data_IF_505137868519
#
_entry.id   IF_505137868519
#
_cell.length_a   1.000
_cell.length_b   1.000
_cell.length_c   1.000
_cell.angle_alpha   90.00
_cell.angle_beta   90.00
_cell.angle_gamma   90.00
#
_symmetry.space_group_name_H-M   'P 1'
#
loop_
_entity.id
_entity.type
_entity.pdbx_description
1 polymer ?
#
# COMPACT_ATOMS: atom_id res chain seq x y z
N UNK A 1 17.53 3.29 -46.21
CA UNK A 1 18.85 3.76 -46.28
C UNK A 1 19.05 3.48 -44.58
N UNK A 2 20.42 2.89 -44.50
CA UNK A 2 20.52 2.17 -43.63
C UNK A 2 21.15 3.15 -42.23
N UNK A 3 20.13 2.94 -41.71
CA UNK A 3 21.03 4.43 -40.05
C UNK A 3 22.67 3.34 -39.22
N UNK A 4 23.54 4.81 -39.30
CA UNK A 4 24.63 4.23 -38.35
C UNK A 4 24.70 3.83 -37.33
N UNK A 5 25.45 2.93 -36.99
CA UNK A 5 25.43 2.36 -35.64
C UNK A 5 26.60 2.92 -34.80
N UNK A 6 26.10 4.17 -33.90
CA UNK A 6 27.07 4.28 -33.07
C UNK A 6 27.05 3.18 -31.49
N UNK A 7 28.62 3.07 -31.83
CA UNK A 7 29.11 2.34 -30.89
C UNK A 7 29.98 2.93 -29.56
N UNK A 8 29.80 3.53 -28.29
CA UNK A 8 30.65 4.03 -27.31
C UNK A 8 31.09 2.96 -26.56
N UNK A 9 32.17 2.76 -26.36
CA UNK A 9 32.85 2.07 -24.99
C UNK A 9 33.51 2.91 -24.05
N UNK A 10 32.68 2.32 -22.98
CA UNK A 10 33.81 2.92 -21.57
C UNK A 10 33.71 1.41 -20.49
N UNK A 11 34.88 1.36 -20.54
CA UNK A 11 35.54 0.36 -19.30
C UNK A 11 34.86 -1.19 -19.20
N UNK A 12 34.92 -1.34 -20.89
CA UNK A 12 34.30 -3.23 -20.39
C UNK A 12 33.08 -3.95 -20.95
N UNK A 13 31.72 -2.71 -21.27
CA UNK A 13 30.86 -3.00 -21.40
C UNK A 13 30.63 -1.91 -22.88
N UNK A 14 30.06 -2.80 -23.61
CA UNK A 14 29.78 -2.85 -25.14
C UNK A 14 28.42 -2.53 -25.25
N UNK A 15 27.82 -1.35 -25.58
CA UNK A 15 26.82 -1.17 -25.73
C UNK A 15 26.13 -1.36 -27.08
N UNK A 16 24.95 -1.86 -27.73
CA UNK A 16 24.72 -1.97 -29.02
C UNK A 16 23.06 -1.55 -29.22
N UNK A 17 22.86 -0.67 -29.85
CA UNK A 17 21.27 0.02 -30.09
C UNK A 17 20.81 -0.48 -31.34
N UNK A 18 19.95 -1.47 -31.39
CA UNK A 18 19.50 -1.77 -33.17
C UNK A 18 17.93 -1.23 -33.11
N UNK A 19 17.44 -0.72 -34.42
CA UNK A 19 16.18 0.07 -34.15
C UNK A 19 15.43 -1.00 -35.28
N UNK A 20 14.58 -1.51 -35.07
CA UNK A 20 13.64 -2.21 -35.73
C UNK A 20 12.61 -1.96 -36.28
N UNK A 21 12.18 -1.26 -37.56
CA UNK A 21 10.65 -0.87 -38.21
C UNK A 21 9.80 0.18 -37.19
N UNK A 22 9.58 0.82 -38.35
CA UNK A 22 8.47 2.59 -38.23
C UNK A 22 6.84 2.10 -36.74
N UNK A 23 7.31 1.32 -35.87
CA UNK A 23 6.31 1.53 -34.77
C UNK A 23 6.59 1.10 -33.98
N UNK A 24 8.09 1.91 -32.93
CA UNK A 24 8.38 0.88 -31.73
C UNK A 24 10.05 1.74 -31.60
N UNK A 25 10.51 1.76 -30.43
CA UNK A 25 11.70 2.11 -30.22
C UNK A 25 12.18 0.94 -28.80
N UNK A 26 12.37 -0.06 -29.30
CA UNK A 26 13.26 -0.88 -28.81
C UNK A 26 14.61 -0.76 -28.33
N UNK A 27 14.79 -1.02 -27.05
CA UNK A 27 16.58 -0.88 -27.01
C UNK A 27 16.81 -2.16 -25.90
N UNK A 28 17.07 -2.66 -27.11
CA UNK A 28 17.92 -3.95 -25.97
C UNK A 28 19.74 -3.76 -25.84
N UNK A 29 19.46 -3.96 -24.68
CA UNK A 29 20.84 -4.00 -23.81
C UNK A 29 21.62 -4.75 -23.48
N UNK A 30 22.64 -5.59 -24.18
CA UNK A 30 23.46 -6.85 -24.28
C UNK A 30 24.60 -6.64 -23.22
N UNK A 31 24.45 -7.28 -22.23
CA UNK A 31 25.60 -7.14 -21.44
C UNK A 31 26.69 -8.44 -21.60
N UNK A 32 27.57 -8.19 -22.04
CA UNK A 32 28.54 -9.19 -22.15
C UNK A 32 29.50 -9.25 -21.35
N UNK A 33 29.88 -10.12 -20.12
CA UNK A 33 30.68 -10.06 -19.17
C UNK A 33 31.75 -11.22 -19.52
N UNK A 34 33.01 -10.60 -19.39
CA UNK A 34 34.16 -11.87 -19.98
C UNK A 34 34.92 -12.45 -18.83
N UNK A 35 34.87 -13.15 -17.95
CA UNK A 35 35.59 -13.64 -16.79
C UNK A 35 36.31 -14.53 -17.10
N UNK A 36 37.51 -14.29 -17.67
CA UNK A 36 38.75 -15.15 -17.38
C UNK A 36 39.48 -15.17 -16.38
N UNK A 37 39.37 -15.95 -15.40
CA UNK A 37 40.09 -16.40 -13.88
C UNK A 37 41.17 -16.77 -14.63
N UNK A 38 42.56 -15.88 -14.10
CA UNK A 38 43.63 -16.59 -13.45
C UNK A 38 44.26 -16.28 -12.26
N UNK A 39 44.09 -17.02 -11.37
CA UNK A 39 45.11 -16.42 -10.30
C UNK A 39 46.12 -15.86 -9.78
N UNK A 40 46.68 -15.23 -9.41
CA UNK A 40 48.37 -14.86 -9.53
C UNK A 40 48.52 -13.75 -8.03
N UNK A 41 48.77 -14.04 -6.67
CA UNK A 41 48.94 -13.41 -5.76
C UNK A 41 49.98 -12.49 -6.15
N UNK A 42 50.22 -11.24 -5.81
CA UNK A 42 50.68 -10.01 -5.16
C UNK A 42 49.76 -8.68 -5.01
N UNK A 43 49.96 -7.80 -4.11
CA UNK A 43 50.00 -7.15 -3.43
C UNK A 43 49.56 -5.87 -3.93
N UNK A 44 48.39 -5.08 -3.83
CA UNK A 44 48.28 -3.75 -4.64
C UNK A 44 47.97 -2.83 -3.31
N UNK A 45 48.78 -1.61 -3.04
CA UNK A 45 48.24 -0.55 -2.32
C UNK A 45 47.74 0.78 -3.65
N UNK A 46 47.06 1.18 -2.74
CA UNK A 46 46.26 1.79 -3.44
C UNK A 46 46.60 3.66 -3.85
N UNK A 47 47.03 4.21 -4.82
CA UNK A 47 47.38 5.52 -4.94
C UNK A 47 46.36 6.34 -5.11
N UNK A 48 46.01 6.91 -4.75
CA UNK A 48 45.22 8.32 -4.81
C UNK A 48 45.41 8.91 -6.63
N UNK A 49 44.61 9.12 -6.68
CA UNK A 49 44.79 9.95 -8.29
C UNK A 49 43.76 11.17 -8.20
N UNK A 50 44.20 12.27 -7.97
CA UNK A 50 43.54 13.56 -8.26
C UNK A 50 42.06 13.89 -9.28
N UNK A 51 41.33 14.01 -8.98
CA UNK A 51 39.89 13.89 -9.63
C UNK A 51 40.23 15.67 -9.85
N UNK A 52 40.36 15.88 -11.27
CA UNK A 52 40.29 17.34 -11.87
C UNK A 52 38.50 17.10 -12.18
N UNK A 53 37.74 18.15 -11.89
CA UNK A 53 36.39 18.43 -12.40
C UNK A 53 36.56 19.47 -13.84
N UNK A 54 35.31 19.34 -15.01
CA UNK A 54 35.64 20.21 -15.49
C UNK A 54 34.05 19.69 -16.51
N UNK A 55 33.23 21.40 -16.28
CA UNK A 55 32.27 21.22 -17.27
C UNK A 55 30.56 20.58 -16.70
N UNK A 56 29.97 21.72 -16.69
CA UNK A 56 28.45 21.48 -16.62
C UNK A 56 27.76 20.34 -17.34
N UNK A 57 28.41 20.31 -18.66
CA UNK A 57 27.48 19.77 -19.43
C UNK A 57 27.97 17.76 -19.34
N UNK A 58 28.92 17.29 -18.17
CA UNK A 58 29.14 16.12 -17.50
C UNK A 58 28.14 15.96 -16.78
N UNK A 59 27.93 16.59 -16.09
CA UNK A 59 26.91 16.72 -14.66
C UNK A 59 25.23 16.83 -15.13
N UNK A 60 25.26 17.40 -16.55
CA UNK A 60 23.82 17.11 -16.85
C UNK A 60 23.58 15.63 -17.63
N UNK A 61 24.39 15.32 -18.57
CA UNK A 61 24.54 14.06 -18.95
C UNK A 61 25.06 12.87 -18.13
N UNK A 62 25.18 13.37 -16.96
CA UNK A 62 25.53 12.14 -15.53
C UNK A 62 24.13 11.81 -14.60
N UNK A 63 23.31 12.75 -14.75
CA UNK A 63 21.95 13.48 -14.18
C UNK A 63 20.99 12.66 -14.89
N UNK A 64 20.96 13.00 -16.38
CA UNK A 64 20.15 12.46 -17.27
C UNK A 64 20.39 10.68 -17.06
N UNK A 65 21.59 10.02 -17.00
CA UNK A 65 21.76 8.67 -16.92
C UNK A 65 21.36 8.15 -16.17
N UNK A 66 21.30 8.84 -14.67
CA UNK A 66 21.02 8.34 -13.25
C UNK A 66 19.75 8.55 -13.32
N UNK A 67 18.45 9.42 -14.00
CA UNK A 67 17.06 9.71 -14.06
C UNK A 67 16.67 9.01 -15.08
N UNK A 68 17.41 8.04 -16.22
CA UNK A 68 17.00 7.35 -17.27
C UNK A 68 17.20 5.88 -16.86
N UNK A 69 17.79 5.49 -15.53
CA UNK A 69 18.66 4.65 -14.79
C UNK A 69 17.78 4.52 -13.59
N UNK A 70 16.86 5.55 -13.32
CA UNK A 70 15.64 5.34 -12.56
C UNK A 70 14.75 4.73 -12.79
N UNK A 71 14.01 5.75 -13.84
CA UNK A 71 13.00 5.74 -14.66
C UNK A 71 12.84 4.37 -15.34
N UNK A 72 14.36 3.61 -15.50
CA UNK A 72 14.11 2.51 -16.36
C UNK A 72 14.01 1.24 -14.79
N UNK A 73 14.25 1.83 -13.86
CA UNK A 73 14.12 0.82 -12.51
C UNK A 73 12.47 0.62 -11.74
N UNK A 74 12.04 1.61 -12.17
CA UNK A 74 11.01 2.14 -11.30
C UNK A 74 9.55 2.51 -12.10
N UNK A 75 10.38 2.56 -13.58
CA UNK A 75 9.47 2.84 -14.34
C UNK A 75 8.89 2.02 -15.36
N UNK A 76 7.32 1.68 -15.41
CA UNK A 76 6.70 0.82 -16.43
C UNK A 76 6.98 0.11 -17.81
N UNK A 77 7.68 -1.28 -17.46
CA UNK A 77 8.15 -2.40 -18.28
C UNK A 77 6.22 -2.42 -18.53
N UNK A 78 5.66 -2.18 -19.81
CA UNK A 78 4.64 -3.08 -20.20
C UNK A 78 4.58 -4.54 -20.31
N UNK A 79 4.58 -5.46 -18.67
CA UNK A 79 4.47 -6.33 -19.15
C UNK A 79 3.93 -7.01 -20.26
N UNK A 80 5.04 -7.72 -21.16
CA UNK A 80 4.10 -8.33 -22.14
C UNK A 80 2.73 -9.29 -21.85
N UNK A 81 2.21 -9.36 -22.61
CA UNK A 81 0.77 -10.15 -22.76
C UNK A 81 0.91 -12.02 -21.86
N UNK A 82 2.54 -12.49 -21.53
CA UNK A 82 2.69 -13.88 -21.70
C UNK A 82 3.32 -14.13 -20.49
N UNK A 83 3.25 -12.36 -19.66
CA UNK A 83 3.72 -13.20 -17.84
C UNK A 83 2.59 -13.03 -16.89
N UNK A 84 1.53 -13.33 -17.21
CA UNK A 84 -0.01 -13.14 -16.42
C UNK A 84 0.43 -14.08 -15.55
N UNK A 85 1.56 -14.48 -14.61
CA UNK A 85 1.16 -15.75 -13.75
C UNK A 85 -0.08 -15.72 -12.93
N UNK A 86 -1.42 -16.24 -13.90
CA UNK A 86 -2.85 -16.59 -13.00
C UNK A 86 -2.39 -17.21 -11.66
N UNK A 87 -2.88 -17.04 -10.79
CA UNK A 87 -3.10 -17.70 -9.77
C UNK A 87 -4.12 -18.61 -9.69
N UNK A 88 -3.44 -20.04 -10.18
CA UNK A 88 -4.84 -20.61 -10.57
C UNK A 88 -4.18 -21.84 -9.41
N UNK A 89 -4.76 -21.61 -8.19
CA UNK A 89 -4.73 -22.43 -7.10
C UNK A 89 -5.17 -21.65 -5.89
N UNK A 90 -5.19 -22.06 -4.05
CA UNK A 90 -4.92 -22.22 -3.25
C UNK A 90 -4.34 -20.87 -2.96
N UNK A 91 -4.97 -19.29 -2.66
CA UNK A 91 -3.62 -18.85 -1.58
C UNK A 91 -3.35 -18.28 -0.69
N UNK A 92 -2.41 -18.15 -0.07
CA UNK A 92 -2.11 -17.73 1.59
C UNK A 92 -2.61 -16.31 1.31
N UNK A 93 -3.56 -16.39 2.62
CA UNK A 93 -3.88 -14.50 2.57
C UNK A 93 -3.87 -14.78 4.18
N UNK A 94 -3.38 -13.47 4.73
CA UNK A 94 -3.14 -13.21 5.69
C UNK A 94 -4.43 -12.44 6.18
N UNK A 95 -5.34 -12.41 7.05
CA UNK A 95 -6.31 -11.82 7.28
C UNK A 95 -5.62 -10.97 9.08
N UNK A 96 -6.36 -9.89 9.51
CA UNK A 96 -6.26 -8.28 10.36
C UNK A 96 -6.90 -7.71 9.96
N UNK A 97 -7.39 -7.36 11.29
CA UNK A 97 -8.82 -5.93 11.45
C UNK A 97 -8.23 -4.77 12.49
N UNK A 98 -8.91 -3.98 12.93
CA UNK A 98 -8.33 -3.27 14.06
C UNK A 98 -10.13 -3.64 15.36
N UNK A 99 -10.93 -3.70 14.94
CA UNK A 99 -12.07 -4.40 15.76
C UNK A 99 -11.43 -5.54 16.43
N UNK A 100 -10.46 -6.27 16.57
CA UNK A 100 -10.08 -7.56 17.30
C UNK A 100 -10.20 -8.59 17.02
N UNK A 101 -9.68 -9.64 17.56
CA UNK A 101 -9.80 -11.37 17.11
C UNK A 101 -10.72 -11.66 17.34
N UNK A 102 -11.50 -11.21 18.09
CA UNK A 102 -12.93 -11.84 18.48
C UNK A 102 -13.62 -10.99 17.43
N UNK A 103 -13.80 -10.41 16.97
CA UNK A 103 -14.99 -9.24 16.11
C UNK A 103 -15.15 -10.61 14.86
N UNK A 104 -16.86 -10.45 14.66
CA UNK A 104 -17.42 -11.05 14.12
C UNK A 104 -17.60 -11.28 12.32
N UNK A 105 -16.93 -9.63 12.03
CA UNK A 105 -16.25 -9.29 10.82
C UNK A 105 -15.06 -10.02 10.13
N UNK A 106 -14.09 -10.18 10.84
CA UNK A 106 -12.90 -11.61 10.57
C UNK A 106 -13.41 -12.55 10.72
N UNK A 107 -14.32 -13.17 11.23
CA UNK A 107 -14.47 -14.40 11.24
C UNK A 107 -15.43 -14.69 10.05
N UNK A 108 -16.23 -14.10 9.72
CA UNK A 108 -16.89 -14.60 8.37
C UNK A 108 -15.85 -14.45 7.53
N UNK A 109 -15.25 -13.31 7.07
CA UNK A 109 -14.24 -13.42 6.12
C UNK A 109 -13.26 -14.67 5.79
N UNK A 110 -12.61 -14.99 7.30
CA UNK A 110 -12.56 -16.31 7.68
C UNK A 110 -12.70 -17.89 6.86
N UNK A 111 -14.22 -17.41 7.20
CA UNK A 111 -15.19 -18.79 6.79
C UNK A 111 -15.19 -18.78 5.51
N UNK A 112 -16.09 -17.38 4.39
CA UNK A 112 -16.07 -17.44 3.04
C UNK A 112 -15.02 -17.37 2.28
N UNK A 113 -13.27 -17.30 2.81
CA UNK A 113 -12.46 -17.55 2.10
C UNK A 113 -11.77 -18.48 2.04
N UNK A 114 -11.72 -19.18 3.20
CA UNK A 114 -11.36 -20.35 3.56
C UNK A 114 -12.24 -21.55 2.98
N UNK A 115 -13.67 -21.47 2.75
CA UNK A 115 -14.31 -22.05 1.81
C UNK A 115 -14.55 -21.97 0.53
N UNK A 116 -13.92 -20.56 -0.09
CA UNK A 116 -13.41 -20.34 -1.14
C UNK A 116 -11.92 -21.47 -1.79
N UNK A 117 -11.52 -22.18 -0.37
CA UNK A 117 -10.18 -22.91 -1.35
C UNK A 117 -9.19 -22.42 -0.63
N UNK A 118 -8.91 -20.78 -0.14
CA UNK A 118 -7.58 -20.29 0.05
C UNK A 118 -7.06 -20.90 1.86
N UNK A 119 -5.42 -20.87 1.87
CA UNK A 119 -4.92 -21.46 2.75
C UNK A 119 -4.93 -19.93 3.85
N UNK A 120 -6.01 -19.97 4.93
CA UNK A 120 -6.43 -18.50 5.52
C UNK A 120 -5.36 -18.74 6.88
N UNK A 121 -4.37 -17.83 7.28
CA UNK A 121 -4.00 -17.24 8.64
C UNK A 121 -4.12 -16.19 9.63
N UNK A 122 -4.83 -15.84 10.60
CA UNK A 122 -5.53 -14.76 11.22
C UNK A 122 -4.64 -13.67 12.25
N UNK A 123 -4.08 -13.13 11.93
CA UNK A 123 -3.27 -12.57 12.78
C UNK A 123 -3.60 -11.12 13.12
N UNK A 124 -3.91 -10.71 14.05
CA UNK A 124 -4.93 -9.84 14.43
C UNK A 124 -5.10 -9.23 15.91
N UNK A 125 -5.45 -7.64 16.02
CA UNK A 125 -4.92 -6.76 17.72
C UNK A 125 -6.14 -8.25 18.88
N UNK A 126 -5.54 -7.55 19.92
CA UNK A 126 -6.61 -8.20 21.48
C UNK A 126 -7.81 -7.92 21.38
N UNK A 127 -7.73 -6.50 21.21
CA UNK A 127 -9.03 -5.64 21.40
C UNK A 127 -9.04 -4.86 20.25
N UNK A 128 -10.44 -3.76 20.22
CA UNK A 128 -10.87 -2.96 19.50
C UNK A 128 -9.60 -2.09 19.38
N UNK A 129 -8.89 -1.23 18.24
CA UNK A 129 -7.93 -0.09 18.66
C UNK A 129 -8.34 0.59 16.65
N UNK A 130 -10.05 0.69 17.06
CA UNK A 130 -10.04 1.60 16.44
C UNK A 130 -9.68 3.05 16.02
N UNK A 131 -9.04 3.81 15.31
CA UNK A 131 -9.13 5.32 14.95
C UNK A 131 -7.14 5.10 15.29
N UNK A 132 -6.37 3.86 15.45
CA UNK A 132 -5.41 3.86 15.11
C UNK A 132 -3.94 3.81 14.17
N UNK A 133 -4.71 4.33 13.03
CA UNK A 133 -4.33 4.72 11.98
C UNK A 133 -2.87 3.84 11.19
N UNK A 134 -2.02 4.14 11.08
CA UNK A 134 -0.91 3.22 10.44
C UNK A 134 0.49 3.77 11.51
N UNK A 135 -0.02 3.31 12.78
CA UNK A 135 0.92 3.35 13.95
C UNK A 135 1.95 2.41 13.69
N UNK A 136 3.26 2.23 14.48
CA UNK A 136 3.62 1.15 14.64
C UNK A 136 4.03 1.82 15.98
N UNK A 137 4.39 0.17 17.14
CA UNK A 137 4.68 0.20 18.30
C UNK A 137 6.14 0.11 18.23
N UNK A 138 7.05 0.90 18.61
CA UNK A 138 8.39 1.22 18.09
C UNK A 138 9.15 1.59 19.75
N UNK A 139 8.43 1.49 20.52
CA UNK A 139 9.15 1.98 22.35
C UNK A 139 8.95 0.68 23.18
N UNK A 140 8.27 -0.20 22.55
CA UNK A 140 8.56 -1.79 23.31
C UNK A 140 7.88 -2.90 22.74
N UNK A 141 8.48 -3.79 23.89
CA UNK A 141 8.16 -5.58 22.98
C UNK A 141 6.54 -5.49 22.97
N UNK A 142 6.16 -6.23 21.57
CA UNK A 142 4.83 -6.39 21.42
C UNK A 142 4.51 -7.91 21.36
N UNK A 143 4.23 -8.45 22.60
CA UNK A 143 3.26 -9.83 22.85
C UNK A 143 2.48 -10.17 21.90
N UNK A 144 2.90 -11.45 21.23
CA UNK A 144 1.86 -12.33 20.32
C UNK A 144 1.54 -13.45 20.91
N UNK A 145 0.29 -13.87 20.78
CA UNK A 145 -0.22 -15.41 21.51
C UNK A 145 -0.84 -15.84 20.48
N UNK A 146 -0.12 -17.20 20.24
CA UNK A 146 -0.82 -18.37 19.18
C UNK A 146 -2.49 -18.91 19.76
N UNK A 147 -3.47 -18.68 19.10
CA UNK A 147 -4.55 -19.36 19.85
C UNK A 147 -4.88 -20.42 19.84
N UNK A 148 -5.02 -20.82 20.90
CA UNK A 148 -5.18 -22.73 20.91
C UNK A 148 -6.63 -22.99 19.94
N UNK A 149 -6.91 -24.26 19.87
CA UNK A 149 -7.52 -24.53 18.41
C UNK A 149 -9.37 -24.43 18.84
N UNK A 150 -9.52 -24.21 19.97
CA UNK A 150 -10.93 -24.17 20.14
C UNK A 150 -11.29 -22.50 20.16
N UNK A 151 -10.38 -21.90 20.35
CA UNK A 151 -10.22 -20.41 19.97
C UNK A 151 -9.42 -19.69 18.57
N UNK A 152 -9.24 -20.39 17.74
CA UNK A 152 -8.97 -20.27 16.73
C UNK A 152 -10.11 -19.61 15.51
N UNK A 153 -10.23 -18.52 15.34
CA UNK A 153 -11.00 -17.86 14.30
C UNK A 153 -11.33 -18.19 12.63
N UNK A 154 -12.51 -19.23 12.77
CA UNK A 154 -13.25 -20.27 11.95
C UNK A 154 -12.37 -21.17 12.03
N UNK A 155 -11.55 -21.72 13.02
CA UNK A 155 -10.77 -22.98 13.04
C UNK A 155 -9.49 -22.52 12.30
N UNK A 156 -9.18 -21.67 11.91
CA UNK A 156 -7.90 -21.29 10.84
C UNK A 156 -6.40 -21.06 11.84
N UNK A 157 -5.38 -20.93 11.66
CA UNK A 157 -4.58 -20.26 12.43
C UNK A 157 -4.39 -18.87 12.78
N UNK A 158 -4.20 -18.32 14.53
CA UNK A 158 -5.14 -17.16 14.85
C UNK A 158 -4.09 -16.94 15.50
N UNK A 159 -3.56 -15.83 15.79
CA UNK A 159 -2.39 -15.01 16.52
C UNK A 159 -2.76 -13.66 16.85
N UNK A 160 -3.11 -13.72 18.36
CA UNK A 160 -3.96 -12.33 18.91
C UNK A 160 -1.93 -11.57 19.29
N UNK A 161 -1.88 -10.53 19.18
CA UNK A 161 -1.07 -9.47 18.98
C UNK A 161 -1.56 -8.39 19.90
N UNK A 162 -0.87 -8.10 20.72
CA UNK A 162 -0.98 -6.82 22.03
C UNK A 162 0.02 -5.27 21.49
N UNK A 163 -1.23 -5.44 19.95
CA UNK A 163 -0.32 -3.91 18.99
C UNK A 163 -1.34 -3.87 18.54
N UNK A 164 -0.85 -2.91 17.41
CA UNK A 164 -1.64 -2.07 16.60
C UNK A 164 -2.12 -3.01 15.67
N UNK A 165 -3.33 -2.50 14.42
CA UNK A 165 -3.25 -3.38 13.49
C UNK A 165 -2.43 -3.57 12.06
N UNK A 166 -1.67 -2.79 12.02
CA UNK A 166 -0.04 -2.32 11.62
C UNK A 166 0.89 -3.21 12.07
N UNK A 167 1.30 -3.28 13.35
CA UNK A 167 2.02 -4.26 14.12
C UNK A 167 1.70 -5.59 13.75
N UNK A 168 0.23 -6.11 13.69
CA UNK A 168 -0.21 -7.31 13.65
C UNK A 168 0.57 -7.69 12.09
N UNK A 169 0.52 -7.15 10.87
CA UNK A 169 0.71 -7.11 9.60
C UNK A 169 2.26 -7.13 9.72
N UNK A 170 2.72 -6.39 10.13
CA UNK A 170 4.50 -5.84 9.98
C UNK A 170 4.86 -7.34 10.67
N UNK A 171 4.83 -7.28 11.52
CA UNK A 171 5.44 -9.17 12.66
C UNK A 171 4.94 -10.22 12.20
N UNK A 172 3.56 -10.09 11.12
CA UNK A 172 2.92 -11.29 10.56
C UNK A 172 4.50 -11.77 9.44
N UNK A 173 4.48 -10.74 8.41
CA UNK A 173 5.24 -10.78 7.48
C UNK A 173 6.34 -10.80 7.25
N UNK A 174 7.19 -10.15 8.73
CA UNK A 174 8.25 -9.88 8.87
C UNK A 174 9.49 -11.07 9.66
N UNK A 175 8.47 -11.60 10.55
CA UNK A 175 9.32 -12.54 11.60
C UNK A 175 8.34 -13.41 12.46
N UNK A 176 6.96 -13.51 12.14
CA UNK A 176 5.87 -14.71 12.82
C UNK A 176 5.83 -15.76 11.89
N UNK A 177 5.33 -15.50 10.63
CA UNK A 177 5.15 -16.45 9.60
C UNK A 177 6.50 -17.11 9.37
N UNK A 178 6.22 -18.24 9.19
CA UNK A 178 7.53 -18.94 8.18
C UNK A 178 7.18 -19.02 6.46
N UNK A 179 6.00 -18.66 6.04
CA UNK A 179 6.38 -18.28 4.68
C UNK A 179 5.21 -17.12 4.43
N UNK A 180 5.83 -15.76 3.69
CA UNK A 180 5.12 -14.95 3.27
C UNK A 180 4.07 -15.31 2.72
N UNK A 181 2.65 -14.39 3.12
CA UNK A 181 1.42 -14.69 2.15
C UNK A 181 1.43 -13.85 1.19
N UNK A 182 0.40 -14.30 0.27
CA UNK A 182 0.46 -14.12 -0.64
C UNK A 182 -0.26 -12.53 -0.95
N UNK A 183 -1.03 -12.36 -0.20
CA UNK A 183 -1.95 -11.06 -0.08
C UNK A 183 -2.47 -10.96 1.34
N UNK A 184 -2.97 -9.62 1.69
CA UNK A 184 -3.66 -9.14 3.27
C UNK A 184 -5.04 -9.17 2.36
N UNK A 185 -5.64 -9.04 3.25
CA UNK A 185 -7.35 -8.57 3.83
C UNK A 185 -7.87 -8.33 5.17
N UNK A 186 -7.92 -7.05 5.50
CA UNK A 186 -8.06 -6.45 6.47
C UNK A 186 -9.32 -6.43 6.39
N UNK A 187 -10.46 -6.80 7.82
CA UNK A 187 -11.69 -6.25 8.29
C UNK A 187 -12.22 -7.57 8.31
N UNK A 188 -13.63 -7.67 8.58
CA UNK A 188 -14.69 -6.70 7.46
C UNK A 188 -15.04 -5.95 9.34
N UNK A 189 -14.45 -4.48 9.31
CA UNK A 189 -14.77 -3.44 9.85
C UNK A 189 -16.03 -3.18 10.16
N UNK A 190 -16.65 -2.96 11.06
CA UNK A 190 -18.27 -2.66 12.00
C UNK A 190 -18.63 -1.21 11.21
N UNK A 191 -17.31 -0.60 10.75
CA UNK A 191 -18.06 0.84 10.09
C UNK A 191 -17.18 0.92 8.91
N UNK A 192 -18.00 2.46 8.34
CA UNK A 192 -17.04 2.43 6.78
C UNK A 192 -16.12 3.19 7.22
N UNK A 193 -15.19 2.86 6.15
CA UNK A 193 -13.68 4.01 5.96
C UNK A 193 -14.20 4.76 4.64
N UNK A 194 -14.85 5.84 4.93
CA UNK A 194 -15.38 6.74 3.28
C UNK A 194 -14.68 7.87 3.35
N UNK A 195 -14.26 8.43 2.18
CA UNK A 195 -13.86 9.94 2.49
C UNK A 195 -12.46 10.00 3.02
N UNK A 196 -11.97 10.84 3.69
CA UNK A 196 -10.56 11.23 4.81
C UNK A 196 -10.89 10.61 5.97
N UNK A 197 -11.91 9.97 6.58
CA UNK A 197 -11.74 8.97 7.51
C UNK A 197 -11.05 7.70 7.14
N UNK A 198 -10.48 7.13 5.83
CA UNK A 198 -9.56 6.43 5.29
C UNK A 198 -8.04 6.82 6.11
N UNK A 199 -8.13 7.84 6.49
CA UNK A 199 -6.50 8.56 7.27
C UNK A 199 -6.19 7.95 8.29
N UNK A 200 -7.42 7.93 9.47
CA UNK A 200 -7.59 7.58 10.78
C UNK A 200 -7.77 5.54 10.67
N UNK A 201 -8.26 5.44 9.46
CA UNK A 201 -8.46 3.86 9.57
C UNK A 201 -7.33 2.64 9.95
N UNK A 202 -7.63 2.18 11.11
CA UNK A 202 -6.60 0.66 11.75
C UNK A 202 -7.05 -0.05 10.73
N UNK A 203 -8.21 -0.38 9.84
CA UNK A 203 -8.67 -1.66 8.97
C UNK A 203 -7.55 -1.29 7.47
N UNK A 204 -7.79 0.15 6.77
CA UNK A 204 -7.00 0.46 5.60
C UNK A 204 -5.63 0.51 5.92
N UNK A 205 -4.97 0.83 7.11
CA UNK A 205 -3.52 0.90 7.68
C UNK A 205 -3.18 -0.43 7.64
N UNK A 206 -4.40 -1.71 7.81
CA UNK A 206 -3.26 -3.24 7.91
C UNK A 206 -3.04 -3.64 6.76
N UNK A 207 -4.18 -3.15 5.43
CA UNK A 207 -3.99 -3.38 4.18
C UNK A 207 -2.77 -2.59 3.53
N UNK A 208 -2.97 -1.55 4.16
CA UNK A 208 -1.21 -0.66 3.46
C UNK A 208 -0.20 -1.31 3.98
N UNK A 209 0.19 -2.13 5.15
CA UNK A 209 1.04 -2.53 5.42
C UNK A 209 1.51 -4.35 4.67
N UNK A 210 0.60 -4.17 4.48
CA UNK A 210 0.20 -5.81 3.18
C UNK A 210 1.02 -5.36 1.91
N UNK A 211 0.61 -4.17 1.53
CA UNK A 211 1.16 -3.54 0.32
C UNK A 211 2.27 -4.42 -0.84
N UNK A 212 3.16 -5.18 -0.33
CA UNK A 212 4.58 -5.52 -1.00
C UNK A 212 4.86 -6.88 -1.16
N UNK A 213 3.93 -7.34 -1.02
CA UNK A 213 3.42 -9.20 -0.93
C UNK A 213 3.34 -9.79 -2.33
N UNK A 214 3.25 -8.83 -3.51
CA UNK A 214 2.68 -9.35 -4.88
C UNK A 214 1.52 -9.19 -5.02
N UNK A 215 0.70 -9.11 -4.48
CA UNK A 215 -0.93 -8.82 -4.49
C UNK A 215 -1.19 -7.57 -4.30
N UNK A 216 -2.66 -6.64 -4.55
CA UNK A 216 -3.26 -5.42 -4.25
C UNK A 216 -4.08 -6.27 -2.38
N UNK A 217 -3.81 -5.63 -1.79
CA UNK A 217 -4.20 -5.77 -0.02
C UNK A 217 -5.73 -5.00 -0.40
N UNK A 218 -6.44 -5.69 0.31
CA UNK A 218 -7.96 -5.25 0.39
C UNK A 218 -8.13 -4.78 2.08
N UNK A 219 -8.86 -3.76 2.03
CA UNK A 219 -9.41 -3.28 3.11
C UNK A 219 -11.10 -3.37 2.54
N UNK A 220 -11.65 -4.54 3.72
CA UNK A 220 -12.73 -4.51 3.80
C UNK A 220 -13.97 -3.83 4.90
N UNK A 221 -14.85 -3.01 5.00
CA UNK A 221 -15.72 -2.39 5.78
C UNK A 221 -17.19 -2.26 5.51
N UNK A 222 -18.20 -2.77 6.62
CA UNK A 222 -19.53 -2.68 6.48
C UNK A 222 -19.95 -0.80 6.91
N UNK A 223 -21.05 -0.49 6.06
CA UNK A 223 -21.37 0.66 6.13
C UNK A 223 -23.11 0.35 7.06
N UNK A 224 -23.31 0.91 7.73
CA UNK A 224 -24.15 0.52 8.70
C UNK A 224 -24.46 1.86 9.55
N UNK A 225 -25.61 2.20 9.84
CA UNK A 225 -25.86 3.39 10.60
C UNK A 225 -25.99 3.37 11.97
N UNK A 226 -25.43 2.10 12.88
CA UNK A 226 -25.02 2.23 14.32
C UNK A 226 -23.67 1.26 15.07
N UNK A 227 -22.95 1.18 13.59
CA UNK A 227 -21.71 0.51 13.85
C UNK A 227 -22.18 -1.14 14.16
N UNK A 228 -23.26 -1.58 13.73
CA UNK A 228 -23.73 -2.97 14.37
C UNK A 228 -24.30 -3.46 12.85
N UNK A 229 -23.20 -4.09 12.17
CA UNK A 229 -23.86 -4.39 11.11
C UNK A 229 -24.27 -5.99 11.13
N UNK A 230 -26.00 -6.06 10.37
CA UNK A 230 -25.85 -7.26 10.34
C UNK A 230 -26.03 -8.51 9.18
N UNK A 231 -25.01 -8.28 8.18
CA UNK A 231 -25.08 -8.79 6.51
C UNK A 231 -23.59 -8.52 6.62
N UNK A 232 -22.93 -9.22 7.29
CA UNK A 232 -21.34 -9.65 7.03
C UNK A 232 -21.37 -10.40 6.12
N UNK A 233 -22.01 -11.08 5.90
CA UNK A 233 -21.59 -12.28 4.88
C UNK A 233 -21.73 -11.76 3.14
N UNK A 234 -22.44 -10.38 3.09
CA UNK A 234 -22.72 -9.99 2.01
C UNK A 234 -20.89 -9.41 1.95
N UNK A 235 -20.80 -8.44 2.79
CA UNK A 235 -19.05 -8.19 2.76
C UNK A 235 -17.75 -9.30 2.60
N UNK A 236 -18.35 -10.61 3.52
CA UNK A 236 -17.15 -11.48 3.23
C UNK A 236 -17.33 -11.97 1.92
N UNK A 237 -18.46 -12.11 0.75
CA UNK A 237 -19.04 -13.13 -0.50
C UNK A 237 -18.24 -12.14 -1.73
N UNK A 238 -18.24 -10.39 -1.08
CA UNK A 238 -17.84 -9.48 -1.89
C UNK A 238 -16.60 -9.32 -1.84
N UNK A 239 -15.83 -9.46 -0.76
CA UNK A 239 -14.15 -9.92 -0.95
C UNK A 239 -13.66 -11.26 -1.50
N UNK A 240 -14.29 -12.36 -1.18
CA UNK A 240 -14.10 -13.35 -2.18
C UNK A 240 -13.88 -12.93 -3.52
N UNK A 241 -15.01 -12.38 -4.13
CA UNK A 241 -15.17 -11.80 -5.47
C UNK A 241 -13.85 -11.40 -5.93
N UNK A 242 -13.62 -10.21 -5.31
CA UNK A 242 -12.54 -9.47 -5.39
C UNK A 242 -11.16 -10.35 -5.67
N UNK A 243 -10.54 -11.29 -4.20
CA UNK A 243 -10.01 -12.05 -4.25
C UNK A 243 -9.93 -12.92 -5.56
N UNK A 244 -10.83 -13.82 -5.90
CA UNK A 244 -11.00 -14.14 -7.10
C UNK A 244 -10.48 -13.99 -8.27
N UNK A 245 -10.58 -12.56 -7.99
CA UNK A 245 -10.90 -11.42 -9.42
C UNK A 245 -9.19 -11.32 -9.86
N UNK A 246 -8.43 -10.97 -8.24
CA UNK A 246 -6.90 -10.66 -8.31
C UNK A 246 -6.16 -11.71 -8.55
N UNK A 247 -6.50 -12.88 -8.08
CA UNK A 247 -5.90 -13.94 -8.80
C UNK A 247 -6.03 -14.11 -10.24
N UNK A 248 -7.01 -13.91 -10.88
CA UNK A 248 -7.16 -14.25 -12.07
C UNK A 248 -6.76 -12.88 -12.85
N UNK A 249 -6.27 -12.01 -12.66
CA UNK A 249 -6.39 -10.68 -13.20
C UNK A 249 -5.64 -9.66 -12.52
N UNK A 250 -4.89 -9.50 -12.14
CA UNK A 250 -4.26 -8.92 -10.94
C UNK A 250 -3.84 -7.21 -11.18
N UNK A 251 -4.04 -6.75 -10.49
CA UNK A 251 -3.56 -4.98 -10.20
C UNK A 251 -2.32 -4.71 -10.06
N UNK A 252 -1.55 -3.78 -9.89
CA UNK A 252 -0.39 -2.96 -9.86
C UNK A 252 0.01 -3.70 -7.93
N UNK A 253 0.80 -4.49 -7.68
CA UNK A 253 1.00 -4.91 -6.22
C UNK A 253 0.83 -3.94 -5.26
N UNK A 254 1.27 -3.02 -5.66
CA UNK A 254 1.45 -1.66 -4.75
C UNK A 254 0.01 -1.09 -4.37
N UNK A 255 -0.96 -1.54 -5.08
CA UNK A 255 -2.90 -1.06 -4.58
C UNK A 255 -3.24 -1.53 -3.53
N UNK A 256 -4.08 -0.50 -3.21
CA UNK A 256 -4.78 -0.90 -2.31
C UNK A 256 -6.44 -0.79 -2.30
N UNK A 257 -6.86 -1.71 -2.25
CA UNK A 257 -8.45 -1.70 -2.79
C UNK A 257 -9.30 -1.37 -1.47
N UNK A 258 -9.62 -0.26 -1.07
CA UNK A 258 -10.36 0.66 -0.05
C UNK A 258 -12.20 -0.03 -0.26
N UNK A 259 -12.41 -1.03 0.19
CA UNK A 259 -13.97 -1.96 -0.13
C UNK A 259 -14.89 -1.24 1.24
N UNK A 260 -16.03 -0.77 0.52
CA UNK A 260 -17.24 -0.28 1.37
C UNK A 260 -18.52 -1.20 0.98
N UNK A 261 -18.79 -1.85 1.67
CA UNK A 261 -19.93 -2.56 1.57
C UNK A 261 -21.40 -1.99 2.03
N UNK A 262 -22.27 -1.74 1.68
CA UNK A 262 -24.17 -1.33 2.29
C UNK A 262 -24.18 -2.31 3.04
N UNK A 263 -25.00 -2.23 4.28
CA UNK A 263 -25.20 -3.45 5.25
C UNK A 263 -26.72 -3.95 4.78
N UNK A 264 -27.14 -4.65 3.98
CA UNK A 264 -28.10 -5.27 3.03
C UNK A 264 -27.83 -6.43 2.81
N UNK A 265 -28.68 -7.43 2.73
CA UNK A 265 -28.56 -8.78 1.84
C UNK A 265 -27.82 -8.46 0.39
N UNK A 266 -27.51 -9.66 0.06
CA UNK A 266 -26.30 -9.39 -0.88
C UNK A 266 -27.35 -9.12 -2.76
N UNK A 267 -28.81 -9.43 -2.35
CA UNK A 267 -29.61 -9.36 -4.08
C UNK A 267 -30.29 -8.16 -3.77
N UNK A 268 -29.86 -7.60 -2.28
CA UNK A 268 -30.65 -6.01 -2.61
C UNK A 268 -28.98 -5.23 -2.76
N UNK A 269 -27.83 -5.61 -3.39
CA UNK A 269 -26.86 -4.96 -3.86
C UNK A 269 -27.06 -4.77 -5.03
N UNK A 270 -26.55 -3.07 -5.87
CA UNK A 270 -26.14 -3.04 -7.43
C UNK A 270 -25.01 -3.34 -8.10
N UNK A 271 -24.27 -3.97 -7.02
CA UNK A 271 -22.77 -4.61 -7.86
C UNK A 271 -21.53 -3.56 -7.33
N UNK A 272 -20.73 -3.74 -8.09
CA UNK A 272 -19.28 -3.05 -7.95
C UNK A 272 -19.11 -1.68 -8.65
N UNK A 273 -18.65 -0.46 -7.97
CA UNK A 273 -18.30 0.77 -8.60
C UNK A 273 -17.01 1.08 -7.85
N UNK A 274 -16.33 1.33 -9.20
CA UNK A 274 -14.89 2.18 -8.86
C UNK A 274 -15.38 3.80 -8.20
N UNK A 275 -14.55 4.20 -7.25
CA UNK A 275 -15.19 5.33 -6.69
C UNK A 275 -13.94 5.95 -6.39
N UNK A 276 -13.37 7.15 -6.32
CA UNK A 276 -13.16 8.16 -5.80
C UNK A 276 -13.38 8.24 -4.05
N UNK A 277 -12.23 9.01 -3.26
CA UNK A 277 -12.78 9.07 -2.00
C UNK A 277 -13.45 10.58 -2.14
N UNK A 278 -14.43 10.67 -1.42
CA UNK A 278 -14.94 12.15 -1.12
C UNK A 278 -14.41 12.70 -0.09
N UNK A 279 -14.67 13.81 1.03
CA UNK A 279 -14.27 14.27 2.08
C UNK A 279 -15.68 15.13 2.84
N UNK A 280 -14.85 15.01 4.35
CA UNK A 280 -15.93 15.71 5.07
C UNK A 280 -15.90 16.86 5.46
N UNK A 281 -16.52 17.87 5.75
CA UNK A 281 -16.72 19.31 6.50
C UNK A 281 -15.82 18.56 7.87
N UNK A 282 -15.28 19.79 8.73
CA UNK A 282 -14.43 19.32 9.45
C UNK A 282 -15.71 18.62 10.90
N UNK A 283 -14.87 18.02 11.72
CA UNK A 283 -15.04 17.30 12.87
C UNK A 283 -16.23 18.50 13.92
N UNK A 284 -16.82 17.55 14.34
CA UNK A 284 -17.54 18.64 15.51
C UNK A 284 -16.39 18.83 16.65
N UNK A 285 -16.69 19.87 17.14
CA UNK A 285 -15.87 19.96 18.59
C UNK A 285 -15.99 19.57 19.68
N UNK A 286 -14.60 18.91 20.65
CA UNK A 286 -14.47 17.94 21.52
C UNK A 286 -15.42 18.62 22.62
N UNK A 287 -16.10 17.35 23.23
CA UNK A 287 -16.35 17.80 24.36
C UNK A 287 -15.99 17.68 25.70
N UNK A 288 -16.07 18.68 26.35
CA UNK A 288 -15.38 18.25 27.36
C UNK A 288 -16.10 17.81 28.89
N UNK A 289 -15.33 17.01 29.91
CA UNK A 289 -16.06 16.70 30.91
C UNK A 289 -15.02 16.40 32.14
N UNK A 290 -15.31 16.88 33.44
CA UNK A 290 -14.70 17.15 34.43
C UNK A 290 -14.97 15.85 35.26
N UNK A 291 -14.14 15.22 35.93
CA UNK A 291 -14.25 14.27 36.57
C UNK A 291 -14.29 14.56 38.34
N UNK A 292 -14.52 13.47 38.71
CA UNK A 292 -15.15 13.80 40.90
C UNK A 292 -13.76 14.69 41.34
N UNK A 293 -12.60 14.57 40.68
CA UNK A 293 -11.67 14.92 41.02
C UNK A 293 -11.01 16.43 40.97
N UNK A 294 -11.94 16.84 39.89
CA UNK A 294 -11.76 18.58 39.06
C UNK A 294 -11.08 17.95 37.68
N UNK A 295 -10.21 17.05 37.37
CA UNK A 295 -9.39 16.75 36.45
C UNK A 295 -10.30 16.65 34.77
N UNK A 296 -10.21 17.60 33.79
CA UNK A 296 -10.62 17.56 32.92
C UNK A 296 -10.94 16.63 31.64
N UNK A 297 -11.39 15.80 31.13
CA UNK A 297 -10.86 15.07 30.20
C UNK A 297 -12.28 15.56 28.71
N UNK A 298 -11.57 14.98 27.35
CA UNK A 298 -12.19 15.44 26.12
C UNK A 298 -12.43 14.25 25.82
N UNK A 299 -13.80 14.31 24.85
CA UNK A 299 -14.36 13.32 23.80
C UNK A 299 -14.38 13.84 22.47
N UNK A 300 -13.13 13.25 21.90
CA UNK A 300 -13.33 13.73 20.28
C UNK A 300 -14.61 13.78 20.37
N UNK A 301 -15.07 15.04 18.92
CA UNK A 301 -16.40 15.15 18.53
C UNK A 301 -16.77 14.17 17.47
N UNK A 302 -17.83 13.90 16.74
CA UNK A 302 -18.31 13.05 15.41
C UNK A 302 -17.58 13.43 14.51
N UNK A 303 -17.29 12.47 13.77
CA UNK A 303 -16.62 12.89 11.80
C UNK A 303 -17.71 14.28 11.30
N UNK A 304 -17.04 15.00 10.94
CA UNK A 304 -17.91 16.36 9.84
C UNK A 304 -19.30 15.75 9.14
N UNK A 305 -20.03 15.77 8.83
CA UNK A 305 -20.98 15.86 7.43
C UNK A 305 -20.44 15.92 6.60
N UNK A 306 -21.09 15.23 5.39
CA UNK A 306 -20.41 15.12 3.89
C UNK A 306 -20.21 16.33 3.28
N UNK A 307 -18.67 16.67 2.73
CA UNK A 307 -19.31 17.89 1.91
C UNK A 307 -18.77 17.50 0.28
N UNK A 308 -17.74 16.79 0.28
CA UNK A 308 -17.70 16.04 -1.13
C UNK A 308 -17.99 14.45 -1.05
N UNK A 309 -19.49 14.30 -1.48
CA UNK A 309 -20.27 13.54 -1.66
C UNK A 309 -21.14 13.25 -2.84
N UNK A 310 -20.55 13.47 -3.68
CA UNK A 310 -21.59 13.97 -5.21
C UNK A 310 -20.74 12.31 -6.00
N UNK A 311 -21.53 12.44 -7.02
CA UNK A 311 -21.47 11.00 -8.00
C UNK A 311 -20.10 10.80 -8.41
N UNK A 312 -19.51 9.65 -8.29
CA UNK A 312 -18.24 9.12 -8.27
C UNK A 312 -17.81 9.16 -6.94
N UNK A 313 -18.28 9.49 -5.91
CA UNK A 313 -17.32 9.24 -4.53
C UNK A 313 -18.25 7.83 -4.09
N UNK A 314 -17.34 7.51 -3.06
CA UNK A 314 -17.47 6.69 -2.37
C UNK A 314 -19.00 7.02 -1.31
N UNK A 315 -19.40 8.10 -0.56
CA UNK A 315 -20.13 8.57 -0.01
C UNK A 315 -21.77 8.22 -0.83
N UNK A 316 -21.55 8.60 -2.35
CA UNK A 316 -22.75 8.73 -3.57
C UNK A 316 -22.93 6.95 -3.33
N UNK A 317 -21.99 5.80 -3.83
CA UNK A 317 -22.27 4.87 -4.32
C UNK A 317 -22.80 3.42 -3.04
N UNK A 318 -22.44 3.97 -1.71
CA UNK A 318 -22.75 3.11 -0.85
C UNK A 318 -24.38 3.41 -0.21
N UNK A 319 -24.65 4.92 -0.53
CA UNK A 319 -26.17 5.40 -0.70
C UNK A 319 -26.33 5.01 -1.51
N UNK A 320 -26.23 4.70 -2.99
CA UNK A 320 -27.20 3.96 -3.95
C UNK A 320 -26.87 2.52 -3.38
N UNK A 321 -26.92 1.78 -2.84
CA UNK A 321 -26.93 0.85 -2.24
C UNK A 321 -26.00 -0.59 -3.31
N UNK A 322 -24.59 0.34 -4.07
CA UNK A 322 -23.58 -0.46 -4.71
C UNK A 322 -22.42 -0.76 -3.69
N UNK A 323 -21.52 -1.53 -3.95
CA UNK A 323 -19.78 -1.58 -3.71
C UNK A 323 -18.85 -0.70 -3.87
N UNK A 324 -18.33 0.27 -2.91
CA UNK A 324 -17.88 1.09 -3.19
C UNK A 324 -16.69 0.45 -3.29
N UNK A 325 -15.56 0.91 -4.48
CA UNK A 325 -13.95 0.36 -4.61
C UNK A 325 -13.31 0.66 -4.95
N UNK A 326 -12.25 1.29 -3.98
CA UNK A 326 -11.53 2.87 -4.35
C UNK A 326 -10.40 2.55 -3.84
N UNK A 327 -9.43 2.45 -5.01
CA UNK A 327 -8.02 2.39 -5.28
C UNK A 327 -7.12 3.52 -4.63
N UNK A 328 -6.24 2.79 -3.45
CA UNK A 328 -5.18 4.20 -2.62
C UNK A 328 -4.23 3.65 -3.11
N UNK A 329 -3.08 4.63 -3.01
CA UNK A 329 -1.51 4.84 -2.67
C UNK A 329 -1.02 5.17 -1.61
N UNK A 330 0.03 4.91 -1.20
CA UNK A 330 0.73 5.34 -0.11
C UNK A 330 1.58 6.64 -0.01
N UNK A 331 1.79 6.98 -1.85
CA UNK A 331 2.44 8.15 -1.87
C UNK A 331 1.72 9.48 -1.75
N UNK A 332 1.88 10.30 -1.01
CA UNK A 332 0.96 11.18 -0.66
C UNK A 332 1.51 12.70 -0.61
N UNK A 333 2.63 12.11 -1.43
CA UNK A 333 3.61 13.66 -2.78
C UNK A 333 2.81 14.14 -3.63
N UNK A 334 2.20 15.83 -3.52
CA UNK A 334 1.56 16.03 -4.44
C UNK A 334 1.90 16.66 -5.55
N UNK A 335 2.23 15.94 -6.85
CA UNK A 335 3.32 16.30 -7.85
C UNK A 335 3.05 17.69 -8.58
N UNK A 336 1.51 17.53 -8.12
CA UNK A 336 1.43 19.19 -9.24
C UNK A 336 1.98 20.27 -8.58
N UNK A 337 2.03 20.41 -6.92
CA UNK A 337 2.70 21.38 -6.55
C UNK A 337 4.29 21.47 -6.52
N UNK A 338 5.00 20.64 -6.97
CA UNK A 338 6.55 20.14 -7.01
C UNK A 338 7.13 21.36 -7.83
N UNK A 339 6.46 22.23 -8.92
CA UNK A 339 7.24 23.05 -9.58
C UNK A 339 7.26 24.28 -8.79
N UNK A 340 5.71 24.66 -8.24
CA UNK A 340 5.30 25.56 -7.49
C UNK A 340 6.72 25.99 -5.91
N UNK A 341 6.58 24.75 -5.15
CA UNK A 341 7.16 24.29 -4.46
C UNK A 341 8.51 24.73 -4.61
N UNK A 342 9.06 24.52 -5.94
CA UNK A 342 10.76 24.48 -6.10
C UNK A 342 11.02 25.98 -6.28
N UNK A 343 9.94 26.67 -7.03
CA UNK A 343 10.31 28.08 -7.16
C UNK A 343 10.22 28.64 -5.91
N UNK A 344 9.39 28.78 -5.22
CA UNK A 344 9.12 29.32 -3.70
C UNK A 344 10.78 28.96 -3.30
N UNK A 345 10.88 27.71 -2.63
CA UNK A 345 12.25 27.44 -2.11
C UNK A 345 13.57 27.88 -2.95
N UNK A 346 13.26 28.27 -3.95
CA UNK A 346 14.73 28.83 -4.83
C UNK A 346 15.08 30.14 -4.29
N UNK A 347 13.89 30.94 -3.80
CA UNK A 347 13.96 31.80 -3.37
C UNK A 347 14.30 32.60 -1.94
N UNK A 348 13.98 31.67 -1.35
CA UNK A 348 14.33 31.82 -0.06
C UNK A 348 16.17 31.38 0.08
N UNK A 349 16.56 30.52 -0.79
CA UNK A 349 18.01 29.97 -0.67
C UNK A 349 18.79 31.42 -1.19
N UNK A 350 18.53 32.31 -2.79
CA UNK A 350 18.64 33.86 -2.69
C UNK A 350 18.69 34.70 -1.91
N UNK A 351 17.71 34.42 -0.15
CA UNK A 351 18.28 35.49 0.73
C UNK A 351 18.72 34.96 1.68
N UNK A 352 18.80 33.69 2.20
CA UNK A 352 19.61 33.35 3.10
C UNK A 352 21.29 33.74 2.60
N UNK A 353 21.44 33.00 1.62
CA UNK A 353 23.43 33.55 1.33
C UNK A 353 23.42 35.25 1.20
N UNK A 354 22.34 35.78 0.86
CA UNK A 354 22.47 37.39 1.04
C UNK A 354 22.93 37.86 2.17
N UNK A 355 22.29 37.23 3.33
CA UNK A 355 22.50 37.71 4.99
C UNK A 355 23.84 37.02 5.23
N UNK A 356 24.11 36.28 4.78
CA UNK A 356 25.54 35.49 5.30
C UNK A 356 27.16 36.28 4.78
N UNK A 357 26.76 37.04 3.42
CA UNK A 357 27.50 37.58 2.77
C UNK A 357 27.41 38.73 3.55
N UNK A 358 26.58 39.71 4.41
CA UNK A 358 26.60 40.72 4.50
C UNK A 358 26.90 40.90 6.35
N UNK A 359 27.24 39.83 6.64
CA UNK A 359 27.45 39.51 8.28
C UNK A 359 29.49 39.64 8.17
#
# INVERSE_FOLDING_TARGET
MPIRQQVGRTDGIVVQAQTEGAQGLGLVLIAHSHRRTRLGTAGFRPRRVPYRTNSVANRVAEQALIVVIHASIIGHLPMSATERIGYHGAMRILLSNDDGVDAPGIAELARELGAAGHDITVVAPDRDRSGASNSLTLDAPIRVVEQPAERRVAGYPTYKVYGTPTDCVHIATTGLLAHAPDMVVSGINTAANLGDDVIYSGTVAAAMEGRNLGLPAIAMSMVSKDHSPQHYASGARAAAILVDRLAADPLPADTILNVNVPDVAWDELRGFEVTRLGNRHRSEDCVAQTDPRGRQWFWIGLAGAELDAGIGTDFHTVRSRAISVTPLQIDLTRYQALEQVSTWVGGLNGAAIAKESAA
#
